data_IF_863989652650
#
_entry.id   IF_863989652650
#
_cell.length_a   1.000
_cell.length_b   1.000
_cell.length_c   1.000
_cell.angle_alpha   90.00
_cell.angle_beta   90.00
_cell.angle_gamma   90.00
#
_symmetry.space_group_name_H-M   'P 1'
#
loop_
_entity.id
_entity.type
_entity.pdbx_description
1 polymer ?
#
# COMPACT_ATOMS: atom_id res chain seq x y z
N UNK A 1 -50.43 26.94 33.46
CA UNK A 1 -49.66 27.10 34.68
C UNK A 1 -48.12 27.00 34.43
N UNK A 2 -47.42 27.58 34.40
CA UNK A 2 -47.08 29.20 34.42
C UNK A 2 -45.34 29.21 33.38
N UNK A 3 -45.68 30.61 33.02
CA UNK A 3 -44.38 31.15 31.78
C UNK A 3 -43.39 31.69 32.85
N UNK A 4 -42.16 31.50 32.20
CA UNK A 4 -41.06 33.06 32.49
C UNK A 4 -40.12 32.63 31.74
N UNK A 5 -40.46 33.44 31.02
CA UNK A 5 -39.24 33.79 30.18
C UNK A 5 -38.09 35.08 30.57
N UNK A 6 -36.97 34.93 30.51
CA UNK A 6 -36.15 35.93 30.04
C UNK A 6 -35.07 36.38 29.20
N UNK A 7 -35.34 37.17 28.77
CA UNK A 7 -33.81 38.04 27.72
C UNK A 7 -32.97 38.14 28.15
N UNK A 8 -32.26 39.43 27.40
CA UNK A 8 -30.58 39.29 27.16
C UNK A 8 -29.44 40.32 27.30
N UNK A 9 -28.34 39.90 27.98
CA UNK A 9 -27.52 40.84 28.27
C UNK A 9 -26.13 41.19 27.11
N UNK A 10 -26.74 42.82 26.84
CA UNK A 10 -26.05 43.49 25.81
C UNK A 10 -25.08 44.25 27.16
N UNK A 11 -23.65 44.43 26.33
CA UNK A 11 -22.76 45.86 26.52
C UNK A 11 -21.37 44.68 25.90
N UNK A 12 -20.28 45.84 25.73
CA UNK A 12 -20.34 47.33 25.26
C UNK A 12 -19.05 47.12 24.57
N UNK A 13 -18.98 47.69 23.69
CA UNK A 13 -17.46 47.97 23.50
C UNK A 13 -16.85 49.61 24.49
N UNK A 14 -15.80 49.66 24.08
CA UNK A 14 -15.27 51.66 23.67
C UNK A 14 -14.11 51.49 22.73
N UNK A 15 -13.95 52.45 22.28
CA UNK A 15 -13.70 53.68 21.66
C UNK A 15 -12.37 53.89 21.70
N UNK A 16 -11.97 54.32 20.23
CA UNK A 16 -10.99 55.00 19.88
C UNK A 16 -10.11 56.17 20.52
N UNK A 17 -8.76 55.63 20.39
CA UNK A 17 -7.80 57.38 20.97
C UNK A 17 -7.16 57.27 19.94
N UNK A 18 -7.28 58.46 18.67
CA UNK A 18 -6.76 58.93 17.97
C UNK A 18 -5.58 60.10 18.80
N UNK A 19 -4.27 59.71 18.52
CA UNK A 19 -3.27 60.83 19.24
C UNK A 19 -2.35 61.04 17.56
N UNK A 20 -2.66 62.04 17.49
CA UNK A 20 -1.58 62.82 16.23
C UNK A 20 -0.74 64.04 16.94
N UNK A 21 0.61 64.02 16.52
CA UNK A 21 1.68 64.80 16.68
C UNK A 21 2.67 64.70 15.18
N UNK A 22 2.58 66.23 14.88
CA UNK A 22 3.64 66.18 13.93
C UNK A 22 4.73 66.30 14.20
N UNK A 23 5.85 66.46 13.03
CA UNK A 23 7.00 67.17 12.21
C UNK A 23 8.29 66.69 12.91
N UNK A 24 8.59 66.68 11.52
CA UNK A 24 10.78 66.50 11.66
C UNK A 24 11.52 66.04 10.28
N UNK A 25 11.21 67.18 9.75
CA UNK A 25 11.98 66.60 8.23
C UNK A 25 13.55 66.47 8.33
N UNK A 26 14.11 65.75 7.82
CA UNK A 26 15.58 65.15 7.31
C UNK A 26 15.98 64.64 6.50
N UNK A 27 16.86 64.46 5.23
CA UNK A 27 16.78 63.87 4.80
C UNK A 27 18.09 63.19 4.83
N UNK A 28 17.55 61.23 5.08
CA UNK A 28 18.51 60.14 5.25
C UNK A 28 18.78 59.28 4.06
N UNK A 29 20.17 59.35 3.69
CA UNK A 29 19.90 58.61 2.01
C UNK A 29 20.37 57.24 2.82
N UNK A 30 19.21 56.62 2.24
CA UNK A 30 19.17 55.27 2.57
C UNK A 30 20.50 54.56 1.03
N UNK A 31 21.22 54.12 1.45
CA UNK A 31 22.34 53.00 0.74
C UNK A 31 21.40 52.23 0.21
N UNK A 32 20.75 51.73 -0.14
CA UNK A 32 20.36 50.41 -0.95
C UNK A 32 20.94 49.20 -1.57
N UNK A 33 21.58 48.49 -0.10
CA UNK A 33 22.20 47.22 -0.22
C UNK A 33 21.59 46.11 -0.72
N UNK A 34 21.23 46.13 -2.07
CA UNK A 34 20.88 45.35 -2.85
C UNK A 34 21.82 43.45 -2.19
N UNK A 35 21.16 42.66 -1.38
CA UNK A 35 21.28 41.72 -0.82
C UNK A 35 20.97 40.64 -1.89
N UNK A 36 21.60 40.11 -2.74
CA UNK A 36 21.18 39.01 -4.02
C UNK A 36 21.51 37.95 -3.03
N UNK A 37 20.37 37.06 -2.49
CA UNK A 37 20.18 36.26 -1.96
C UNK A 37 20.21 35.34 -3.02
N UNK A 38 20.97 34.26 -3.73
CA UNK A 38 21.19 33.50 -4.19
C UNK A 38 20.56 32.29 -3.69
N UNK A 39 18.58 32.11 -3.99
CA UNK A 39 18.86 30.59 -3.58
C UNK A 39 19.35 29.59 -4.68
N UNK A 40 20.69 28.75 -4.00
CA UNK A 40 20.90 27.75 -4.53
C UNK A 40 19.63 26.27 -4.78
N UNK A 41 19.53 26.35 -5.68
CA UNK A 41 18.35 25.04 -6.04
C UNK A 41 19.10 23.65 -5.70
N UNK A 42 18.90 23.26 -5.06
CA UNK A 42 19.49 21.91 -4.35
C UNK A 42 19.02 20.75 -5.35
N UNK A 43 19.90 20.51 -6.68
CA UNK A 43 19.30 19.64 -7.62
C UNK A 43 19.50 18.44 -6.69
N UNK A 44 18.18 17.56 -5.91
CA UNK A 44 18.45 16.51 -5.60
C UNK A 44 19.06 15.60 -6.40
N UNK A 45 19.43 14.75 -7.25
CA UNK A 45 19.61 13.99 -7.57
C UNK A 45 19.48 13.01 -7.46
N UNK A 46 18.65 12.38 -8.32
CA UNK A 46 17.70 10.91 -7.81
C UNK A 46 18.40 10.09 -7.05
N UNK A 47 18.06 9.34 -6.33
CA UNK A 47 19.15 7.91 -5.62
C UNK A 47 18.78 6.73 -6.82
N UNK A 48 20.13 6.69 -7.31
CA UNK A 48 20.59 5.46 -7.99
C UNK A 48 19.61 4.16 -7.30
N UNK A 49 18.35 3.71 -7.78
CA UNK A 49 18.44 2.70 -7.12
C UNK A 49 19.30 1.06 -7.62
N UNK A 50 19.87 0.39 -6.59
CA UNK A 50 20.84 -0.54 -6.98
C UNK A 50 19.93 -1.30 -7.82
N UNK A 51 20.65 -2.10 -8.88
CA UNK A 51 19.72 -2.91 -9.81
C UNK A 51 19.59 -3.91 -8.87
N UNK A 52 18.23 -4.67 -9.37
CA UNK A 52 17.55 -6.09 -8.95
C UNK A 52 18.21 -6.73 -9.25
N UNK A 53 18.87 -7.72 -8.43
CA UNK A 53 19.65 -9.25 -9.47
C UNK A 53 18.44 -10.22 -9.68
N UNK A 54 19.17 -10.46 -10.96
CA UNK A 54 18.41 -11.78 -11.84
C UNK A 54 17.68 -12.86 -10.64
N UNK A 55 16.84 -12.99 -11.02
CA UNK A 55 16.27 -14.40 -10.27
C UNK A 55 16.87 -15.51 -10.50
N UNK A 56 17.02 -16.51 -9.57
CA UNK A 56 17.42 -17.94 -10.36
C UNK A 56 16.85 -18.24 -11.44
N UNK A 57 17.57 -19.39 -11.92
CA UNK A 57 17.33 -20.23 -13.34
C UNK A 57 16.02 -21.32 -13.25
N UNK A 58 15.99 -22.12 -11.77
CA UNK A 58 14.66 -22.34 -11.79
C UNK A 58 13.18 -21.28 -12.10
N UNK A 59 13.51 -19.88 -10.68
CA UNK A 59 11.96 -19.00 -11.08
C UNK A 59 11.89 -18.72 -12.68
N UNK A 60 13.09 -18.46 -13.49
CA UNK A 60 13.10 -17.81 -14.58
C UNK A 60 12.29 -18.94 -15.68
N UNK A 61 12.73 -20.27 -15.87
CA UNK A 61 11.95 -21.41 -15.94
C UNK A 61 11.00 -21.31 -16.10
N UNK A 62 10.08 -21.26 -14.50
CA UNK A 62 9.02 -21.25 -14.18
C UNK A 62 8.12 -19.52 -14.84
N UNK A 63 8.66 -19.51 -15.39
CA UNK A 63 8.20 -17.58 -15.84
C UNK A 63 8.40 -16.35 -14.72
N UNK A 64 9.07 -16.78 -13.65
CA UNK A 64 8.85 -15.64 -12.64
C UNK A 64 9.95 -14.34 -13.12
N UNK A 65 9.46 -13.44 -12.50
CA UNK A 65 10.15 -12.42 -12.06
C UNK A 65 9.95 -11.52 -10.82
N UNK A 66 11.44 -11.22 -10.69
CA UNK A 66 11.49 -10.39 -9.28
C UNK A 66 10.26 -9.23 -9.84
N UNK A 67 9.29 -8.85 -8.73
CA UNK A 67 7.97 -7.09 -9.23
C UNK A 67 8.82 -6.12 -9.25
N UNK A 68 9.93 -5.67 -8.88
CA UNK A 68 10.75 -4.99 -8.02
C UNK A 68 11.46 -4.79 -10.05
N UNK A 69 11.51 -5.54 -10.50
CA UNK A 69 11.66 -4.70 -12.25
C UNK A 69 10.76 -4.68 -12.98
N UNK A 70 9.34 -4.91 -12.79
CA UNK A 70 8.33 -4.34 -13.25
C UNK A 70 7.65 -3.12 -12.51
N UNK A 71 7.64 -3.21 -11.35
CA UNK A 71 7.18 -1.91 -10.49
C UNK A 71 8.56 -1.55 -9.31
N UNK A 72 9.01 -0.56 -10.19
CA UNK A 72 10.55 -0.14 -9.55
C UNK A 72 10.45 0.45 -7.90
N UNK A 73 9.60 1.22 -7.60
CA UNK A 73 8.76 1.61 -6.62
C UNK A 73 8.00 0.81 -5.42
N UNK A 74 7.96 -0.53 -5.90
CA UNK A 74 7.46 -1.30 -5.28
C UNK A 74 7.59 -1.69 -3.80
N UNK A 75 6.98 -1.67 -2.69
CA UNK A 75 7.39 -1.68 -1.45
C UNK A 75 7.16 -3.20 -1.21
N UNK A 76 8.11 -4.02 -1.13
CA UNK A 76 8.32 -5.50 -0.29
C UNK A 76 8.20 -5.37 1.30
N UNK A 77 6.88 -6.07 1.60
CA UNK A 77 6.99 -6.35 2.88
C UNK A 77 6.52 -7.52 3.65
N UNK A 78 7.23 -8.49 2.68
CA UNK A 78 6.69 -9.67 2.75
C UNK A 78 6.28 -10.84 4.32
N UNK A 79 5.31 -10.96 5.04
CA UNK A 79 4.78 -10.76 6.29
C UNK A 79 4.97 -12.69 6.48
N UNK A 80 5.50 -13.54 5.75
CA UNK A 80 5.87 -14.26 6.26
C UNK A 80 7.39 -14.56 5.96
N UNK A 81 8.02 -13.53 5.87
CA UNK A 81 9.96 -13.97 5.87
C UNK A 81 9.77 -12.55 7.28
N UNK A 82 8.73 -13.04 8.10
CA UNK A 82 9.16 -12.72 9.66
C UNK A 82 7.88 -13.12 10.54
N UNK A 83 8.05 -13.62 11.72
CA UNK A 83 6.79 -14.24 12.43
C UNK A 83 5.56 -13.00 12.71
N UNK A 84 5.49 -11.98 12.07
CA UNK A 84 4.21 -11.04 12.03
C UNK A 84 3.24 -11.20 11.04
N UNK A 85 2.63 -12.47 11.23
CA UNK A 85 2.08 -13.52 10.59
C UNK A 85 0.85 -13.73 11.48
N UNK A 86 -0.46 -14.56 10.97
CA UNK A 86 -1.06 -15.54 11.39
C UNK A 86 -0.61 -16.96 12.59
N UNK A 87 0.52 -17.52 11.54
CA UNK A 87 0.93 -18.18 12.16
C UNK A 87 2.15 -18.09 13.53
N UNK A 88 2.62 -16.86 13.27
CA UNK A 88 3.39 -16.86 14.65
C UNK A 88 5.03 -16.86 14.29
N UNK A 89 4.83 -17.61 13.59
CA UNK A 89 6.50 -17.83 12.80
C UNK A 89 6.72 -17.44 11.72
N UNK A 90 8.30 -17.07 10.91
CA UNK A 90 8.51 -16.90 9.98
C UNK A 90 8.69 -18.41 9.31
N UNK A 91 8.20 -18.17 8.01
CA UNK A 91 8.07 -19.40 6.71
C UNK A 91 8.77 -19.23 5.95
N UNK A 92 9.00 -17.91 5.49
CA UNK A 92 9.99 -17.64 4.54
C UNK A 92 11.97 -17.46 4.87
N UNK A 93 12.57 -18.17 3.73
CA UNK A 93 14.07 -17.35 4.37
C UNK A 93 13.83 -16.17 4.32
N UNK A 94 15.35 -15.62 5.25
CA UNK A 94 15.74 -14.07 5.09
C UNK A 94 16.04 -14.11 3.72
N UNK A 95 15.96 -12.53 3.45
CA UNK A 95 16.29 -11.87 1.93
C UNK A 95 15.21 -12.57 1.05
N UNK A 96 13.91 -13.41 1.24
CA UNK A 96 12.51 -13.62 -0.11
C UNK A 96 12.35 -12.73 -0.09
N UNK A 97 12.40 -12.93 -1.89
CA UNK A 97 12.04 -11.58 -2.83
C UNK A 97 10.85 -12.14 -3.24
N UNK A 98 9.79 -11.07 -3.85
CA UNK A 98 8.66 -10.54 -4.12
C UNK A 98 8.32 -11.40 -5.84
N UNK A 99 8.38 -12.71 -5.98
CA UNK A 99 8.23 -13.49 -7.38
C UNK A 99 6.87 -13.38 -7.61
N UNK A 100 6.85 -13.06 -9.11
CA UNK A 100 5.28 -13.47 -9.46
C UNK A 100 5.71 -14.05 -10.81
N UNK A 101 4.45 -14.94 -11.64
CA UNK A 101 4.32 -14.91 -12.99
C UNK A 101 4.42 -14.13 -13.55
N UNK A 102 5.33 -14.50 -14.71
CA UNK A 102 5.19 -12.81 -15.74
C UNK A 102 4.06 -12.16 -16.09
N UNK A 103 2.95 -13.22 -16.42
CA UNK A 103 1.92 -13.08 -16.92
C UNK A 103 0.64 -11.32 -16.27
N UNK A 104 1.07 -11.51 -14.65
CA UNK A 104 1.24 -10.05 -14.02
C UNK A 104 1.87 -8.80 -13.89
N UNK A 105 2.89 -8.99 -14.87
CA UNK A 105 3.77 -8.05 -15.06
C UNK A 105 2.97 -6.50 -15.50
N UNK A 106 2.40 -7.01 -16.51
CA UNK A 106 1.90 -5.87 -17.43
C UNK A 106 0.75 -5.14 -16.31
N UNK A 107 0.32 -5.60 -15.78
CA UNK A 107 -1.08 -5.33 -15.01
C UNK A 107 -0.86 -4.90 -13.87
N UNK A 108 -0.13 -5.42 -13.43
CA UNK A 108 0.92 -4.12 -11.88
C UNK A 108 1.66 -3.13 -12.35
N UNK A 109 2.39 -3.14 -13.51
CA UNK A 109 2.69 -1.97 -14.10
C UNK A 109 1.14 -0.65 -14.38
N UNK A 110 0.40 -1.31 -14.73
CA UNK A 110 -0.53 -0.40 -15.17
C UNK A 110 -1.09 0.41 -13.45
N UNK A 111 -1.86 -0.88 -12.83
CA UNK A 111 -2.04 -0.33 -11.51
C UNK A 111 -1.32 0.33 -10.50
N UNK A 112 0.62 0.23 -10.52
CA UNK A 112 1.53 1.26 -10.24
C UNK A 112 1.04 2.66 -10.43
N UNK A 113 1.14 2.38 -11.76
CA UNK A 113 1.18 3.72 -12.56
C UNK A 113 -0.16 4.93 -12.26
N UNK A 114 -0.93 4.02 -12.51
CA UNK A 114 -2.54 4.93 -12.14
C UNK A 114 -2.18 5.17 -10.43
N UNK A 115 -2.08 4.43 -9.58
CA UNK A 115 -1.70 4.48 -7.87
C UNK A 115 -1.17 5.93 -7.77
N UNK A 116 0.33 5.94 -8.63
CA UNK A 116 1.45 7.06 -8.61
C UNK A 116 1.12 8.13 -8.99
N UNK A 117 -0.17 8.40 -9.68
CA UNK A 117 -0.87 9.88 -9.89
C UNK A 117 -1.73 10.20 -8.92
N UNK A 118 -1.58 9.01 -7.51
CA UNK A 118 -2.41 9.94 -6.04
C UNK A 118 -1.00 10.26 -5.12
N UNK A 119 0.19 9.70 -5.66
CA UNK A 119 0.97 9.66 -4.46
C UNK A 119 1.42 8.36 -3.96
N UNK A 120 0.30 7.40 -4.78
CA UNK A 120 0.74 5.96 -3.58
C UNK A 120 1.39 5.35 -4.34
N UNK A 121 1.81 3.72 -3.72
CA UNK A 121 2.39 2.79 -3.96
C UNK A 121 2.07 1.51 -3.68
N UNK A 122 2.18 0.46 -4.40
CA UNK A 122 1.94 -0.67 -4.16
C UNK A 122 2.14 -1.67 -3.08
N UNK A 123 2.37 -1.80 -1.85
CA UNK A 123 3.03 -2.38 -0.82
C UNK A 123 3.14 -4.28 -0.92
N UNK A 124 3.72 -4.89 -1.22
CA UNK A 124 3.12 -6.27 -1.34
C UNK A 124 3.42 -7.26 0.33
N UNK A 125 2.36 -7.88 0.61
CA UNK A 125 2.82 -8.43 1.61
C UNK A 125 3.12 -9.85 1.23
N UNK A 126 2.33 -10.66 0.06
CA UNK A 126 2.73 -12.35 -0.25
C UNK A 126 2.86 -11.79 -1.74
N UNK A 127 3.26 -13.14 -2.36
CA UNK A 127 3.65 -12.99 -3.93
C UNK A 127 3.50 -14.50 -4.58
N UNK A 128 4.59 -15.38 -4.99
CA UNK A 128 4.91 -16.45 -5.22
C UNK A 128 5.12 -17.13 -3.80
N UNK A 129 4.37 -18.68 -3.78
CA UNK A 129 4.44 -19.01 -2.25
C UNK A 129 4.62 -20.43 -2.37
N UNK A 130 5.90 -20.71 -1.97
CA UNK A 130 6.24 -22.18 -2.46
C UNK A 130 5.39 -23.42 -1.47
N UNK A 131 4.95 -24.32 -1.76
CA UNK A 131 4.18 -25.68 -1.62
C UNK A 131 4.05 -25.85 0.10
N UNK A 132 5.45 -25.96 -0.19
CA UNK A 132 5.66 -25.96 1.76
C UNK A 132 5.52 -25.17 2.56
N UNK A 133 5.54 -24.03 2.56
CA UNK A 133 4.93 -22.83 3.19
C UNK A 133 3.05 -23.08 3.08
N UNK A 134 2.71 -23.56 1.77
CA UNK A 134 1.13 -23.50 1.88
C UNK A 134 0.65 -24.58 3.00
N UNK A 135 1.20 -25.62 2.85
CA UNK A 135 1.26 -27.14 3.63
C UNK A 135 1.35 -26.70 5.23
N UNK A 136 2.80 -25.74 5.60
CA UNK A 136 2.85 -25.32 6.91
C UNK A 136 1.70 -24.32 7.78
N UNK A 137 1.06 -23.21 6.45
CA UNK A 137 0.29 -22.54 7.04
C UNK A 137 -1.02 -23.45 7.63
N UNK A 138 -0.95 -24.38 6.44
CA UNK A 138 -2.76 -24.93 6.62
C UNK A 138 -2.60 -25.80 7.83
N UNK A 139 -1.20 -26.61 8.35
CA UNK A 139 -0.98 -27.18 9.48
C UNK A 139 -1.27 -26.58 10.90
N UNK A 140 -0.45 -25.06 10.67
CA UNK A 140 -0.85 -24.37 11.64
C UNK A 140 -2.31 -24.21 12.03
N UNK A 141 -2.93 -23.66 10.84
CA UNK A 141 -4.55 -23.19 11.00
C UNK A 141 -5.47 -23.96 10.05
N UNK A 142 -5.84 -25.22 10.44
CA UNK A 142 -6.15 -26.40 9.42
C UNK A 142 -7.96 -25.85 8.94
N UNK A 143 -8.17 -24.80 8.52
CA UNK A 143 -9.55 -24.36 8.35
C UNK A 143 -9.64 -23.76 6.78
N UNK A 144 -10.43 -24.25 6.26
CA UNK A 144 -10.32 -24.30 4.75
C UNK A 144 -11.20 -22.66 4.17
N UNK A 145 -12.17 -22.40 5.34
CA UNK A 145 -11.94 -20.71 5.40
C UNK A 145 -11.28 -19.63 5.13
N UNK A 146 -10.05 -20.06 5.97
CA UNK A 146 -9.17 -19.02 5.73
C UNK A 146 -7.84 -19.28 5.24
N UNK A 147 -7.47 -20.74 5.08
CA UNK A 147 -6.34 -21.36 4.37
C UNK A 147 -6.61 -22.10 3.24
N UNK A 148 -6.00 -21.85 2.06
CA UNK A 148 -6.45 -22.69 1.47
C UNK A 148 -5.73 -24.08 1.45
N UNK A 149 -6.24 -25.24 1.19
CA UNK A 149 -6.40 -26.18 1.87
C UNK A 149 -5.19 -27.26 0.23
N UNK A 150 -3.72 -27.20 0.94
CA UNK A 150 -3.00 -27.73 0.07
C UNK A 150 -3.26 -28.93 -0.83
N UNK A 151 -2.98 -29.33 -2.21
CA UNK A 151 -3.44 -30.41 -3.10
C UNK A 151 -2.35 -31.26 -3.59
N UNK A 152 -2.46 -31.82 -4.23
CA UNK A 152 -1.37 -32.31 -5.59
C UNK A 152 -1.41 -31.14 -6.81
N UNK A 153 -1.47 -30.12 -7.08
CA UNK A 153 -1.12 -28.87 -8.05
C UNK A 153 -1.09 -28.28 -6.90
N UNK A 154 -0.41 -26.51 -8.20
CA UNK A 154 -0.55 -25.41 -7.71
C UNK A 154 -1.68 -24.57 -8.48
N UNK A 155 -2.23 -23.71 -7.68
CA UNK A 155 -2.60 -22.33 -8.20
C UNK A 155 -2.53 -21.23 -7.41
N UNK A 156 -3.23 -19.85 -7.69
CA UNK A 156 -3.31 -18.57 -7.04
C UNK A 156 -1.70 -18.43 -6.97
N UNK A 157 -0.99 -18.49 -5.47
CA UNK A 157 0.22 -17.94 -4.71
C UNK A 157 1.15 -18.99 -5.48
N UNK A 158 0.65 -20.31 -4.89
CA UNK A 158 1.60 -21.12 -5.38
C UNK A 158 1.72 -21.63 -6.89
N UNK A 159 1.24 -20.71 -7.88
CA UNK A 159 1.29 -20.77 -9.35
C UNK A 159 2.08 -19.28 -9.38
N UNK A 160 1.88 -17.91 -8.57
CA UNK A 160 3.14 -16.93 -8.42
C UNK A 160 1.64 -16.10 -9.42
N UNK A 161 0.95 -16.60 -9.99
CA UNK A 161 -0.57 -15.92 -9.95
C UNK A 161 -1.65 -15.18 -9.11
N UNK A 162 -1.18 -14.77 -8.09
CA UNK A 162 -1.80 -14.09 -7.28
C UNK A 162 -0.74 -12.99 -6.34
N UNK A 163 -1.23 -12.01 -5.97
CA UNK A 163 -0.57 -11.11 -5.07
C UNK A 163 -1.41 -10.71 -3.79
N UNK A 164 -0.86 -10.06 -2.39
CA UNK A 164 -1.52 -9.97 -1.89
C UNK A 164 -0.95 -8.59 -1.37
N UNK A 165 -1.69 -7.38 -1.69
CA UNK A 165 -1.37 -6.07 -1.76
C UNK A 165 -2.15 -4.83 -0.79
N UNK A 166 -1.45 -4.21 -0.55
CA UNK A 166 -2.24 -2.95 0.17
C UNK A 166 -1.47 -1.75 -0.67
N UNK A 167 -1.75 -0.41 0.07
CA UNK A 167 -1.16 1.12 -0.37
C UNK A 167 -0.31 1.48 0.30
N UNK A 168 0.96 2.21 0.16
CA UNK A 168 1.25 3.50 1.03
C UNK A 168 1.42 4.48 0.10
N UNK A 169 1.06 5.40 1.13
CA UNK A 169 1.12 6.85 0.80
C UNK A 169 2.23 7.61 1.46
N UNK A 170 2.19 9.13 1.60
CA UNK A 170 3.15 10.06 1.86
C UNK A 170 3.63 9.76 3.53
N UNK A 171 2.40 9.39 4.33
CA UNK A 171 2.06 8.86 5.47
C UNK A 171 2.61 7.35 5.90
N UNK A 172 2.79 6.73 5.34
CA UNK A 172 3.10 5.37 5.60
C UNK A 172 1.75 4.34 4.85
N UNK A 173 1.25 2.86 5.29
CA UNK A 173 0.53 2.74 5.01
C UNK A 173 -0.52 2.98 5.13
N UNK A 174 -2.04 3.07 4.32
CA UNK A 174 -3.26 3.71 4.14
C UNK A 174 -4.13 2.60 4.82
N UNK A 175 -4.85 3.31 5.44
CA UNK A 175 -6.17 2.55 6.04
C UNK A 175 -7.03 1.98 5.37
N UNK A 176 -6.82 0.38 4.91
CA UNK A 176 -8.03 -0.96 4.88
C UNK A 176 -9.06 -0.91 6.10
N UNK A 177 -8.87 -0.62 7.27
CA UNK A 177 -9.69 -0.88 7.72
C UNK A 177 -9.81 -2.62 8.73
N UNK A 178 -8.86 -3.24 7.94
CA UNK A 178 -8.28 -4.41 8.81
C UNK A 178 -6.84 -4.78 8.46
N UNK A 179 -6.47 -5.46 9.03
CA UNK A 179 -4.98 -5.86 8.82
C UNK A 179 -5.20 -6.95 8.07
N UNK A 180 -3.80 -7.56 7.95
CA UNK A 180 -3.42 -8.50 6.70
C UNK A 180 -3.99 -9.44 7.50
N UNK A 181 -4.17 -10.92 7.56
CA UNK A 181 -4.45 -12.33 7.53
C UNK A 181 -5.72 -11.93 8.50
N UNK A 182 -6.26 -10.89 8.51
CA UNK A 182 -7.38 -10.37 9.45
C UNK A 182 -8.82 -11.54 9.30
N UNK A 183 -8.78 -12.60 9.53
CA UNK A 183 -9.81 -13.50 9.19
C UNK A 183 -11.56 -13.75 9.90
N UNK A 184 -11.87 -11.78 9.89
CA UNK A 184 -12.89 -11.63 9.95
C UNK A 184 -13.67 -11.16 8.95
N UNK A 185 -15.31 -11.14 9.35
CA UNK A 185 -16.06 -10.49 8.07
C UNK A 185 -15.72 -9.33 7.68
N UNK A 186 -15.02 -8.31 8.40
CA UNK A 186 -14.66 -7.20 7.73
C UNK A 186 -13.44 -7.12 6.69
N UNK A 187 -12.80 -8.51 6.73
CA UNK A 187 -12.24 -8.12 5.47
C UNK A 187 -12.45 -8.57 4.57
N UNK A 188 -13.73 -8.81 4.35
CA UNK A 188 -14.28 -9.17 2.38
C UNK A 188 -13.88 -7.73 1.66
N UNK A 189 -13.94 -8.18 0.57
CA UNK A 189 -13.56 -7.15 -0.40
C UNK A 189 -14.77 -6.13 -0.32
N UNK A 190 -15.87 -6.25 0.08
CA UNK A 190 -17.44 -6.05 -0.17
C UNK A 190 -17.77 -5.61 1.25
N UNK A 191 -16.79 -5.62 2.07
CA UNK A 191 -17.34 -5.20 3.50
C UNK A 191 -17.76 -3.82 3.81
N UNK A 192 -18.53 -3.55 4.27
CA UNK A 192 -19.32 -2.09 4.58
C UNK A 192 -19.62 -1.79 6.41
N UNK A 193 -20.11 -3.44 6.60
CA UNK A 193 -19.82 -2.97 8.40
C UNK A 193 -18.90 -3.36 9.21
N UNK A 194 -18.66 -2.05 9.88
CA UNK A 194 -17.44 -2.11 10.50
C UNK A 194 -16.14 -1.22 9.62
N UNK A 195 -16.84 -1.19 8.47
CA UNK A 195 -15.27 -0.51 7.94
C UNK A 195 -15.66 0.94 7.73
N UNK A 196 -14.65 1.91 7.91
CA UNK A 196 -14.96 3.70 8.00
C UNK A 196 -15.69 3.34 6.41
N UNK A 197 -15.90 4.63 6.07
CA UNK A 197 -16.19 4.87 4.74
C UNK A 197 -14.77 5.83 3.92
N UNK A 198 -13.67 5.52 4.82
CA UNK A 198 -12.71 6.20 3.96
C UNK A 198 -11.99 4.69 3.70
N UNK A 199 -11.93 3.96 4.69
CA UNK A 199 -11.31 2.44 4.33
C UNK A 199 -11.88 1.92 3.14
N UNK A 200 -13.17 2.20 2.92
CA UNK A 200 -14.16 1.19 1.80
C UNK A 200 -13.47 2.29 0.61
N UNK A 201 -13.37 3.52 0.51
CA UNK A 201 -12.89 4.31 -0.46
C UNK A 201 -11.44 3.72 -0.46
N UNK A 202 -10.53 3.51 -0.27
CA UNK A 202 -8.72 3.27 -0.10
C UNK A 202 -9.35 2.10 -1.07
N UNK A 203 -9.97 0.80 -0.34
CA UNK A 203 -10.03 -0.65 -1.00
C UNK A 203 -10.71 -0.10 -2.72
N UNK A 204 -11.45 0.25 -3.05
CA UNK A 204 -12.38 0.50 -3.86
C UNK A 204 -10.71 1.00 -4.89
N UNK A 205 -10.13 2.51 -4.67
CA UNK A 205 -9.11 2.55 -5.52
C UNK A 205 -7.69 1.54 -5.62
N UNK A 206 -7.61 0.38 -4.36
CA UNK A 206 -7.14 -0.24 -4.83
C UNK A 206 -7.30 -1.31 -5.72
N UNK A 207 -8.58 -1.64 -5.53
CA UNK A 207 -9.20 -2.91 -6.54
C UNK A 207 -9.29 -2.52 -8.20
N UNK A 208 -9.82 -0.75 -7.97
CA UNK A 208 -9.95 -0.40 -8.92
C UNK A 208 -9.04 0.26 -10.08
N UNK A 209 -7.21 0.14 -9.44
CA UNK A 209 -6.56 -0.12 -10.08
C UNK A 209 -5.59 -1.44 -10.57
N UNK A 210 -5.99 -2.28 -9.80
CA UNK A 210 -5.33 -3.40 -10.36
C UNK A 210 -6.62 -3.88 -11.67
N UNK A 211 -8.02 -3.73 -11.26
CA UNK A 211 -8.51 -4.29 -12.04
C UNK A 211 -8.99 -3.62 -13.36
N UNK A 212 -7.79 -2.23 -13.05
CA UNK A 212 -7.68 -1.83 -15.33
C UNK A 212 -6.14 -2.72 -15.21
N UNK A 213 -5.72 -3.17 -14.54
CA UNK A 213 -4.53 -4.10 -14.91
C UNK A 213 -4.85 -5.71 -15.23
N UNK A 214 -6.09 -5.90 -14.57
CA UNK A 214 -6.32 -7.12 -15.07
C UNK A 214 -6.95 -8.19 -14.46
N UNK A 215 -6.09 -7.87 -13.23
CA UNK A 215 -6.21 -8.43 -11.95
C UNK A 215 -7.82 -7.98 -11.51
N UNK A 216 -8.42 -9.06 -10.45
CA UNK A 216 -9.30 -9.30 -9.80
C UNK A 216 -9.22 -10.37 -8.17
N UNK A 217 -10.01 -8.93 -7.42
CA UNK A 217 -9.89 -9.19 -5.90
C UNK A 217 -10.46 -10.08 -5.50
N UNK A 218 -10.20 -11.14 -5.02
CA UNK A 218 -11.04 -12.24 -4.20
C UNK A 218 -12.14 -11.91 -3.04
N UNK A 219 -13.07 -12.49 -3.26
CA UNK A 219 -14.46 -11.67 -3.07
C UNK A 219 -14.04 -11.71 -1.30
N UNK A 220 -13.51 -12.85 -0.95
CA UNK A 220 -12.94 -13.00 1.14
C UNK A 220 -12.88 -12.62 1.35
N UNK A 221 -11.31 -11.59 0.85
CA UNK A 221 -9.81 -10.50 1.05
C UNK A 221 -10.03 -9.54 0.27
N UNK A 222 -9.71 -8.56 0.47
CA UNK A 222 -9.68 -7.32 0.19
C UNK A 222 -8.41 -6.63 -0.33
N UNK A 223 -7.02 -7.27 0.08
CA UNK A 223 -5.72 -7.48 0.02
C UNK A 223 -5.37 -8.47 -1.03
N UNK A 224 -6.41 -9.53 -1.48
CA UNK A 224 -6.02 -10.69 -2.16
C UNK A 224 -6.70 -10.27 -3.89
N UNK A 225 -5.79 -10.55 -4.82
CA UNK A 225 -6.05 -10.31 -6.15
C UNK A 225 -5.05 -11.09 -6.91
N UNK A 226 -6.01 -11.81 -8.05
CA UNK A 226 -5.77 -12.67 -8.61
C UNK A 226 -5.34 -12.48 -10.03
N UNK A 227 -4.68 -12.81 -10.69
CA UNK A 227 -3.87 -12.62 -11.75
C UNK A 227 -4.94 -13.69 -13.46
N UNK A 228 -4.36 -13.58 -14.28
CA UNK A 228 -4.56 -14.39 -15.51
C UNK A 228 -4.26 -15.84 -15.42
N UNK A 229 -5.27 -16.54 -15.40
CA UNK A 229 -5.19 -17.79 -15.16
C UNK A 229 -4.86 -18.73 -13.28
N UNK A 230 -4.80 -17.69 -12.66
CA UNK A 230 -4.90 -17.85 -11.10
C UNK A 230 -5.81 -19.12 -10.43
N UNK A 231 -6.49 -19.45 -11.03
CA UNK A 231 -7.34 -20.77 -10.80
C UNK A 231 -7.44 -21.89 -11.66
N UNK A 232 -6.17 -21.81 -12.48
CA UNK A 232 -5.99 -23.03 -13.05
C UNK A 232 -4.77 -23.62 -12.31
N UNK A 233 -5.21 -25.54 -12.27
CA UNK A 233 -4.38 -26.01 -11.53
C UNK A 233 -3.39 -26.17 -12.62
N UNK A 234 -2.14 -26.70 -12.12
CA UNK A 234 -0.74 -26.66 -12.47
C UNK A 234 -0.12 -27.34 -11.91
N UNK A 235 0.74 -28.04 -12.39
CA UNK A 235 2.05 -28.75 -11.51
C UNK A 235 2.89 -27.54 -10.19
N UNK A 236 3.06 -28.35 -9.06
CA UNK A 236 3.55 -28.05 -8.12
C UNK A 236 5.02 -27.66 -8.43
N UNK A 237 5.38 -26.29 -8.14
CA UNK A 237 6.85 -25.47 -8.40
C UNK A 237 7.98 -25.83 -7.34
N UNK A 238 8.45 -26.28 -7.58
CA UNK A 238 9.93 -26.54 -6.76
C UNK A 238 11.12 -25.00 -6.94
N UNK A 239 10.59 -23.85 -6.73
CA UNK A 239 11.09 -23.13 -6.61
C UNK A 239 11.30 -22.15 -5.55
N UNK A 240 12.56 -21.64 -5.26
CA UNK A 240 13.04 -21.07 -3.81
C UNK A 240 12.52 -19.74 -4.32
N UNK A 241 12.42 -18.80 -3.20
CA UNK A 241 11.94 -17.39 -3.06
C UNK A 241 13.51 -16.64 -2.66
N UNK A 242 14.50 -16.72 -2.59
CA UNK A 242 15.82 -16.16 -2.74
C UNK A 242 16.34 -15.31 -3.70
#
# INVERSE_FOLDING_TARGET
MGCAASSPVRSRRPAAAVYSALMGAGPRIVALCCLLIGAAAATSTPASSSPVPPVSEAARAAGFVDVRTVVPDAVIDLRYATSDNFVGAQLYPDGARCLVHESLAQGLAVAANLLRQNGERLVFWDCYRPHDVQVAMFEAVPNPAWVARPGSYARSHEAGRSVDVTLAGPGGLVDMGTGFDDFSPRSRADATAGVSAAAQANRARLRDALAAGGLTVYAGEWWHFDGPGAGVERPILDVPVD
#
